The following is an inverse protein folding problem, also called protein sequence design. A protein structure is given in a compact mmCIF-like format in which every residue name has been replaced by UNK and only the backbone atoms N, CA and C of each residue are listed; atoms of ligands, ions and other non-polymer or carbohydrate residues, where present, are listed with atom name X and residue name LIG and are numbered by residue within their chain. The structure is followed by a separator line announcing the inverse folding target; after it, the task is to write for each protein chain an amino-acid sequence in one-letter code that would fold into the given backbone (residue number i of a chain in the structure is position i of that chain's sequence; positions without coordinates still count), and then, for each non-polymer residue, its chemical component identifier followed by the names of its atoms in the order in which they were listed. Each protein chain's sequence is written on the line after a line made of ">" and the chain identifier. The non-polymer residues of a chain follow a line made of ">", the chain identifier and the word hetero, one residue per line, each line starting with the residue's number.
data_IF_230597880665
#
_entry.id   IF_230597880665
#
_cell.length_a   1.000
_cell.length_b   1.000
_cell.length_c   1.000
_cell.angle_alpha   90.00
_cell.angle_beta   90.00
_cell.angle_gamma   90.00
#
_symmetry.space_group_name_H-M   'P 1'
#
loop_
_entity.id
_entity.type
_entity.pdbx_description
1 polymer ?
#
# COMPACT_ATOMS: atom_id res chain seq x y z
N UNK A 1 -11.70 -29.67 -47.30
CA UNK A 1 -10.48 -28.49 -46.59
C UNK A 1 -11.28 -26.97 -46.46
N UNK A 2 -12.10 -26.76 -45.06
CA UNK A 2 -12.50 -25.84 -45.27
C UNK A 2 -11.94 -24.90 -44.17
N UNK A 3 -11.74 -23.78 -44.10
CA UNK A 3 -10.37 -22.60 -43.73
C UNK A 3 -11.41 -22.20 -42.56
N UNK A 4 -10.49 -22.53 -41.20
CA UNK A 4 -11.32 -22.49 -40.13
C UNK A 4 -10.99 -20.77 -39.82
N UNK A 5 -11.66 -19.74 -39.89
CA UNK A 5 -11.64 -18.57 -39.48
C UNK A 5 -11.84 -18.40 -38.56
N UNK A 6 -10.44 -18.03 -37.52
CA UNK A 6 -10.65 -17.60 -36.27
C UNK A 6 -11.46 -16.15 -35.91
N UNK A 7 -12.37 -16.84 -35.26
CA UNK A 7 -13.13 -15.69 -34.91
C UNK A 7 -12.65 -14.57 -34.11
N UNK A 8 -12.25 -13.43 -34.51
CA UNK A 8 -11.64 -12.40 -33.52
C UNK A 8 -13.12 -11.45 -33.19
N UNK A 9 -12.71 -12.07 -31.79
CA UNK A 9 -13.85 -11.49 -30.82
C UNK A 9 -14.18 -9.87 -30.40
N UNK A 10 -14.96 -9.28 -31.29
CA UNK A 10 -15.41 -8.21 -31.52
C UNK A 10 -15.52 -7.49 -29.99
N UNK A 11 -14.29 -6.99 -29.68
CA UNK A 11 -14.42 -6.08 -28.45
C UNK A 11 -15.19 -4.72 -28.56
N UNK A 12 -15.60 -4.31 -29.68
CA UNK A 12 -16.07 -2.87 -29.70
C UNK A 12 -18.07 -3.00 -29.25
N UNK A 13 -18.09 -4.45 -28.88
CA UNK A 13 -19.78 -4.32 -28.65
C UNK A 13 -19.96 -5.07 -27.36
N UNK A 14 -19.45 -4.55 -25.86
CA UNK A 14 -19.44 -4.25 -24.64
C UNK A 14 -20.93 -3.69 -24.44
N UNK A 15 -21.96 -4.73 -24.44
CA UNK A 15 -23.08 -3.42 -24.34
C UNK A 15 -23.46 -2.82 -22.62
N UNK A 16 -23.82 -1.47 -22.76
CA UNK A 16 -23.85 -0.66 -21.56
C UNK A 16 -23.97 -1.71 -20.34
N UNK A 17 -24.98 -2.68 -20.34
CA UNK A 17 -25.24 -3.11 -18.95
C UNK A 17 -23.72 -4.03 -18.40
N UNK A 18 -23.35 -4.37 -19.68
CA UNK A 18 -21.87 -5.11 -19.12
C UNK A 18 -20.88 -4.31 -18.38
N UNK A 19 -20.85 -3.01 -18.87
CA UNK A 19 -19.66 -1.85 -18.92
C UNK A 19 -19.94 -1.25 -16.87
N UNK A 20 -21.36 -1.51 -17.22
CA UNK A 20 -22.03 -1.25 -15.50
C UNK A 20 -21.64 -1.97 -14.47
N UNK A 21 -22.00 -3.25 -15.01
CA UNK A 21 -21.72 -3.73 -14.13
C UNK A 21 -20.13 -4.81 -13.91
N UNK A 22 -19.37 -4.41 -14.83
CA UNK A 22 -17.90 -4.46 -14.51
C UNK A 22 -17.19 -3.34 -13.59
N UNK A 23 -18.04 -1.71 -13.81
CA UNK A 23 -17.02 -0.71 -12.87
C UNK A 23 -17.85 -0.89 -11.75
N UNK A 24 -19.15 -1.34 -11.25
CA UNK A 24 -20.07 -1.50 -10.10
C UNK A 24 -18.64 -2.61 -9.47
N UNK A 25 -18.49 -3.42 -10.28
CA UNK A 25 -17.43 -4.66 -9.51
C UNK A 25 -15.82 -4.31 -9.28
N UNK A 26 -15.83 -2.88 -9.86
CA UNK A 26 -14.60 -2.19 -9.66
C UNK A 26 -14.42 -0.95 -8.58
N UNK A 27 -15.31 -0.83 -8.18
CA UNK A 27 -16.09 -0.12 -7.24
C UNK A 27 -15.97 -0.82 -5.93
N UNK A 28 -16.59 -1.88 -6.33
CA UNK A 28 -16.11 -2.77 -5.07
C UNK A 28 -14.60 -3.02 -4.52
N UNK A 29 -14.45 -3.77 -5.49
CA UNK A 29 -13.10 -4.24 -5.53
C UNK A 29 -12.11 -2.94 -4.70
N UNK A 30 -12.18 -1.86 -5.12
CA UNK A 30 -11.19 -0.50 -4.26
C UNK A 30 -12.04 0.21 -3.33
N UNK A 31 -13.00 -0.18 -2.56
CA UNK A 31 -13.76 -0.03 -1.16
C UNK A 31 -13.59 -1.19 -0.69
N UNK A 32 -13.45 -2.38 -0.86
CA UNK A 32 -12.67 -3.59 -0.11
C UNK A 32 -10.81 -3.36 -0.16
N UNK A 33 -10.06 -2.59 -1.01
CA UNK A 33 -8.92 -2.21 -0.94
C UNK A 33 -8.20 -0.81 0.16
N UNK A 34 -9.21 -0.19 -0.24
CA UNK A 34 -9.51 0.75 0.64
C UNK A 34 -9.64 0.90 2.31
N UNK A 35 -10.83 0.29 2.74
CA UNK A 35 -10.55 -0.52 3.93
C UNK A 35 -9.52 -0.77 4.89
N UNK A 36 -9.14 -1.96 4.01
CA UNK A 36 -7.90 -2.55 4.56
C UNK A 36 -6.62 -1.67 4.60
N UNK A 37 -6.53 -0.72 3.46
CA UNK A 37 -5.69 0.12 3.81
C UNK A 37 -5.83 1.25 4.97
N UNK A 38 -6.59 1.39 4.87
CA UNK A 38 -7.28 2.32 6.47
C UNK A 38 -7.00 1.54 7.86
N UNK A 39 -7.24 0.07 7.48
CA UNK A 39 -7.09 -0.74 8.82
C UNK A 39 -5.40 -0.58 8.86
N UNK A 40 -4.68 -0.74 7.79
CA UNK A 40 -3.36 -0.32 7.62
C UNK A 40 -3.13 0.60 8.29
N UNK A 41 -3.60 1.59 8.41
CA UNK A 41 -3.22 2.99 8.50
C UNK A 41 -3.33 3.36 9.54
N UNK A 42 -4.18 2.55 10.71
CA UNK A 42 -4.33 2.46 12.30
C UNK A 42 -3.07 2.28 13.07
N UNK A 43 -2.84 1.12 11.93
CA UNK A 43 -2.38 0.30 12.97
C UNK A 43 -0.67 0.70 13.02
N UNK A 44 -0.14 1.32 11.98
CA UNK A 44 1.56 2.08 12.07
C UNK A 44 1.48 3.04 12.93
N UNK A 45 2.84 2.97 13.26
CA UNK A 45 2.89 4.38 14.28
C UNK A 45 3.21 5.66 13.33
N UNK A 46 2.47 6.83 14.28
CA UNK A 46 2.39 7.47 13.57
C UNK A 46 2.33 9.54 14.58
N UNK A 47 2.94 10.28 14.30
CA UNK A 47 2.45 11.27 15.07
C UNK A 47 1.42 11.49 16.14
N UNK A 48 0.36 11.33 15.19
CA UNK A 48 -1.10 11.53 15.84
C UNK A 48 -1.96 10.42 15.41
N UNK A 49 -2.98 9.66 15.58
CA UNK A 49 -4.08 9.12 15.65
C UNK A 49 -4.95 9.71 13.95
N UNK A 50 -5.08 10.56 14.36
CA UNK A 50 -5.64 11.90 13.19
C UNK A 50 -4.36 12.04 12.00
N UNK A 51 -3.75 12.06 11.79
CA UNK A 51 -2.68 12.16 11.14
C UNK A 51 -2.86 11.86 9.42
N UNK A 52 -3.20 12.73 8.62
CA UNK A 52 -3.29 12.35 7.01
C UNK A 52 -1.87 12.02 6.73
N UNK A 53 -1.67 10.50 6.24
CA UNK A 53 -0.62 9.95 5.93
C UNK A 53 -1.11 9.66 4.20
N UNK A 54 -0.04 9.68 3.48
CA UNK A 54 -0.65 9.59 1.79
C UNK A 54 -0.31 7.89 2.03
N UNK A 55 -0.96 6.67 0.80
CA UNK A 55 -0.47 5.89 0.92
C UNK A 55 0.53 5.02 0.43
N UNK A 56 1.57 6.13 0.11
CA UNK A 56 2.77 5.61 0.19
C UNK A 56 3.82 5.90 1.31
N UNK A 57 3.21 6.91 2.01
CA UNK A 57 3.79 6.88 3.39
C UNK A 57 3.31 5.78 4.44
N UNK A 58 2.39 5.21 4.66
CA UNK A 58 1.75 4.11 5.43
C UNK A 58 2.83 3.04 5.00
N UNK A 59 2.55 3.27 3.81
CA UNK A 59 3.31 1.72 3.08
C UNK A 59 4.83 1.45 3.91
N UNK A 60 5.47 3.14 3.76
CA UNK A 60 6.88 3.01 3.99
C UNK A 60 7.31 2.87 6.00
N UNK A 61 6.71 3.46 6.48
CA UNK A 61 6.05 3.39 7.74
C UNK A 61 6.16 1.72 8.02
N UNK A 62 4.91 1.27 7.49
CA UNK A 62 4.79 -0.08 7.97
C UNK A 62 5.80 -0.95 7.51
N UNK A 63 6.41 -0.48 6.35
CA UNK A 63 7.69 -1.82 6.22
C UNK A 63 8.79 -1.55 7.30
N UNK A 64 9.19 -0.09 7.86
CA UNK A 64 10.08 -0.12 8.72
C UNK A 64 9.88 -0.73 9.83
N UNK A 65 8.74 -0.20 10.20
CA UNK A 65 7.96 -0.57 11.81
C UNK A 65 7.90 -2.31 11.82
N UNK A 66 7.71 -3.08 10.56
CA UNK A 66 7.71 -4.51 10.73
C UNK A 66 9.11 -5.07 10.53
N UNK A 67 10.29 -4.31 10.13
CA UNK A 67 11.14 -4.82 10.66
C UNK A 67 11.55 -4.38 12.12
N UNK A 68 11.41 -3.97 12.37
CA UNK A 68 11.70 -3.33 13.87
C UNK A 68 11.29 -4.16 14.94
N UNK A 69 9.55 -4.05 14.69
CA UNK A 69 8.98 -5.30 15.65
C UNK A 69 9.68 -7.13 15.29
N UNK A 70 10.36 -7.17 14.24
CA UNK A 70 10.73 -8.44 13.92
C UNK A 70 12.17 -8.93 14.55
N UNK A 71 13.03 -7.65 14.89
CA UNK A 71 14.21 -7.73 15.69
C UNK A 71 13.74 -7.82 17.07
N UNK A 72 13.14 -6.96 17.32
CA UNK A 72 12.76 -7.40 18.51
C UNK A 72 12.15 -8.69 19.16
N UNK A 73 11.53 -9.49 18.11
CA UNK A 73 10.70 -10.88 18.30
C UNK A 73 12.02 -12.11 17.99
N UNK A 74 13.24 -10.85 17.85
CA UNK A 74 14.76 -12.30 17.66
C UNK A 74 14.48 -12.60 16.27
N UNK A 75 13.49 -11.81 15.11
CA UNK A 75 13.90 -12.81 14.17
C UNK A 75 15.08 -11.31 13.20
N UNK A 76 15.55 -11.75 11.88
CA UNK A 76 16.19 -10.79 10.71
C UNK A 76 15.52 -11.36 9.81
N UNK A 77 14.71 -9.87 9.12
CA UNK A 77 14.20 -9.49 8.11
C UNK A 77 15.04 -8.36 7.21
N UNK A 78 16.15 -8.22 7.58
CA UNK A 78 16.90 -7.15 7.00
C UNK A 78 17.37 -7.90 5.78
N UNK A 79 17.81 -6.77 4.69
CA UNK A 79 18.42 -7.37 3.69
C UNK A 79 19.71 -7.48 3.75
N UNK A 80 20.03 -8.67 3.33
CA UNK A 80 21.89 -9.51 3.02
C UNK A 80 22.11 -9.83 4.89
N UNK A 81 21.30 -9.83 5.34
CA UNK A 81 21.34 -10.56 6.97
C UNK A 81 22.87 -9.44 7.51
N UNK A 82 22.09 -8.13 7.39
CA UNK A 82 23.10 -6.78 8.00
C UNK A 82 22.46 -6.75 9.41
N UNK A 83 21.40 -7.80 10.03
CA UNK A 83 21.26 -7.58 11.58
C UNK A 83 21.34 -6.13 12.22
N UNK A 84 20.63 -5.57 12.13
CA UNK A 84 20.22 -4.27 12.39
C UNK A 84 20.28 -4.28 13.90
N UNK A 85 20.70 -3.62 14.67
CA UNK A 85 20.45 -3.26 16.04
C UNK A 85 19.05 -2.90 16.35
N UNK A 86 18.60 -2.82 17.61
CA UNK A 86 17.11 -2.62 17.60
C UNK A 86 17.32 -1.15 17.54
N UNK A 87 17.72 -0.28 17.97
CA UNK A 87 18.15 1.13 18.47
C UNK A 87 18.43 1.34 16.90
N UNK A 88 18.63 0.90 15.76
CA UNK A 88 18.81 1.41 14.53
C UNK A 88 17.59 0.84 13.95
N UNK A 89 16.73 0.51 14.45
CA UNK A 89 15.62 0.04 13.83
C UNK A 89 14.42 0.91 13.97
N UNK A 90 14.86 1.44 15.65
CA UNK A 90 13.19 2.45 16.13
C UNK A 90 14.24 3.79 15.42
N UNK A 91 15.06 4.06 15.32
CA UNK A 91 16.20 5.13 14.52
C UNK A 91 15.34 5.39 13.18
N UNK A 92 15.27 4.58 12.56
CA UNK A 92 15.07 4.56 10.92
C UNK A 92 13.58 4.57 11.21
N UNK A 93 12.32 3.70 11.84
CA UNK A 93 11.26 4.29 12.25
C UNK A 93 11.07 5.54 12.02
N UNK A 94 11.31 5.86 13.13
CA UNK A 94 11.06 7.29 13.54
C UNK A 94 11.82 8.28 12.49
N UNK A 95 12.69 8.48 11.91
CA UNK A 95 13.09 9.22 10.54
C UNK A 95 12.03 8.72 9.59
N UNK A 96 11.83 7.73 9.05
CA UNK A 96 10.37 6.93 8.35
C UNK A 96 9.51 8.39 8.86
N UNK A 97 8.95 8.15 10.32
CA UNK A 97 7.94 8.80 10.14
C UNK A 97 8.00 10.57 10.31
N UNK A 98 9.16 10.76 10.59
CA UNK A 98 9.18 12.50 10.38
C UNK A 98 9.14 12.91 8.89
N UNK A 99 10.10 12.35 8.20
CA UNK A 99 9.62 12.40 6.59
C UNK A 99 8.59 12.65 6.17
N UNK A 100 7.89 11.71 6.18
CA UNK A 100 6.63 11.08 5.96
C UNK A 100 5.63 12.00 5.82
N UNK A 101 5.36 12.78 7.38
CA UNK A 101 4.57 13.50 8.14
C UNK A 101 5.05 14.66 8.46
N UNK A 102 6.08 15.46 7.46
CA UNK A 102 6.73 16.55 7.25
C UNK A 102 6.40 16.95 5.61
N UNK A 103 6.45 16.10 4.65
CA UNK A 103 6.29 16.18 3.26
C UNK A 103 4.89 16.65 2.90
N UNK A 104 3.78 16.77 3.63
CA UNK A 104 2.33 17.86 3.65
C UNK A 104 2.70 19.43 3.81
N UNK A 105 3.34 19.20 5.63
CA UNK A 105 3.43 20.73 5.74
C UNK A 105 4.43 21.88 4.79
N UNK A 106 5.00 21.13 3.77
CA UNK A 106 5.74 21.91 3.07
C UNK A 106 5.14 22.52 1.52
N UNK A 107 3.58 21.61 1.52
CA UNK A 107 2.89 21.75 0.15
C UNK A 107 1.73 23.03 0.44
N UNK A 108 2.15 23.00 1.61
CA UNK A 108 0.64 24.28 1.77
C UNK A 108 1.42 25.75 2.18
N UNK A 109 2.09 26.25 1.88
CA UNK A 109 3.45 27.43 2.31
C UNK A 109 3.88 27.74 0.44
#
# INVERSE_FOLDING_TARGET
>A
MQPNKQKQRNYKNMTRERRIEANARERNRVHTISAAFEKLRTSVPAYSHNQKLSKLSVLRIACSYILLLSRLAGHDYSEGGTEPSISECVDLTTRTIQVEGKAKKKRDE
#
